data_IF_468349116144
#
_entry.id   IF_468349116144
#
_cell.length_a   1.000
_cell.length_b   1.000
_cell.length_c   1.000
_cell.angle_alpha   90.00
_cell.angle_beta   90.00
_cell.angle_gamma   90.00
#
_symmetry.space_group_name_H-M   'P 1'
#
loop_
_entity.id
_entity.type
_entity.pdbx_description
1 polymer ?
#
# COMPACT_ATOMS: atom_id res chain seq x y z
N UNK A 1 -7.15 8.71 3.47
CA UNK A 1 -6.18 8.82 2.78
C UNK A 1 -6.35 9.71 1.95
N UNK A 2 -5.53 10.41 2.41
CA UNK A 2 -4.90 11.66 1.81
C UNK A 2 -3.63 11.44 0.56
N UNK A 3 -3.65 12.29 -0.24
CA UNK A 3 -3.16 11.58 -1.94
C UNK A 3 -2.53 12.96 -2.31
N UNK A 4 -1.46 12.96 -3.10
CA UNK A 4 -0.79 14.41 -3.57
C UNK A 4 -0.51 13.83 -5.19
N UNK A 5 -0.90 14.90 -6.08
CA UNK A 5 -1.79 15.20 -7.05
C UNK A 5 -0.54 15.91 -7.60
N UNK A 6 0.58 16.43 -8.68
CA UNK A 6 1.20 17.52 -9.25
C UNK A 6 1.46 17.86 -10.50
N UNK A 7 -0.08 17.38 -11.29
CA UNK A 7 -0.10 17.67 -13.07
C UNK A 7 -0.79 18.51 -13.13
N UNK A 8 -0.95 19.82 -14.02
CA UNK A 8 -1.93 20.27 -14.26
C UNK A 8 -3.36 20.11 -15.32
N UNK A 9 -4.52 20.03 -15.35
CA UNK A 9 -5.25 19.21 -15.98
C UNK A 9 -5.72 17.73 -15.45
N UNK A 10 -5.07 17.54 -14.29
CA UNK A 10 -5.85 15.76 -13.75
C UNK A 10 -6.49 16.25 -12.40
N UNK A 11 -7.40 15.52 -12.20
CA UNK A 11 -8.44 15.34 -11.28
C UNK A 11 -8.02 15.51 -10.09
N UNK A 12 -7.53 16.52 -9.30
CA UNK A 12 -7.17 16.80 -7.88
C UNK A 12 -7.20 15.70 -6.69
N UNK A 13 -8.60 14.92 -6.96
CA UNK A 13 -8.89 14.13 -6.25
C UNK A 13 -8.62 12.41 -6.98
N UNK A 14 -7.23 12.77 -7.69
CA UNK A 14 -7.23 10.81 -8.11
C UNK A 14 -5.95 10.86 -7.23
N UNK A 15 -5.92 9.77 -7.01
CA UNK A 15 -4.75 8.90 -5.76
C UNK A 15 -3.67 8.57 -6.72
N UNK A 16 -2.87 9.35 -7.24
CA UNK A 16 -1.60 8.95 -7.83
C UNK A 16 -0.49 8.22 -6.68
N UNK A 17 -0.66 8.90 -5.42
CA UNK A 17 0.22 8.60 -4.58
C UNK A 17 0.28 8.42 -3.12
N UNK A 18 0.50 7.84 -2.68
CA UNK A 18 0.47 7.01 -1.28
C UNK A 18 1.75 7.31 -0.46
N UNK A 19 1.70 7.80 0.68
CA UNK A 19 2.50 7.65 1.62
C UNK A 19 1.86 6.93 2.82
N UNK A 20 2.99 5.94 3.22
CA UNK A 20 2.88 5.03 4.71
C UNK A 20 4.37 4.52 5.13
N UNK A 21 4.51 4.41 6.07
CA UNK A 21 5.09 4.07 7.52
C UNK A 21 5.28 2.69 8.21
N UNK A 22 6.18 1.78 8.75
CA UNK A 22 5.91 0.72 9.36
C UNK A 22 4.93 0.84 10.94
N UNK A 23 5.49 1.85 11.75
CA UNK A 23 4.39 2.53 12.53
C UNK A 23 3.32 3.53 12.87
N UNK A 24 2.77 3.30 13.36
CA UNK A 24 1.60 4.73 13.71
C UNK A 24 2.04 6.33 13.81
N UNK A 25 3.34 6.09 14.86
CA UNK A 25 3.95 7.42 14.88
C UNK A 25 4.92 8.25 13.56
N UNK A 26 5.29 7.25 13.38
CA UNK A 26 6.11 7.60 11.58
C UNK A 26 4.75 7.92 10.68
N UNK A 27 3.78 7.27 10.28
CA UNK A 27 2.99 7.39 9.76
C UNK A 27 2.18 8.74 9.60
N UNK A 28 2.26 9.42 10.95
CA UNK A 28 1.21 10.29 11.58
C UNK A 28 2.29 11.61 11.46
N UNK A 29 3.25 11.16 11.13
CA UNK A 29 4.29 12.79 11.34
C UNK A 29 4.52 12.96 9.59
N UNK A 30 4.11 12.32 8.53
CA UNK A 30 4.44 12.42 7.05
C UNK A 30 2.84 12.60 6.66
N UNK A 31 1.88 12.21 7.41
CA UNK A 31 0.31 12.42 7.21
C UNK A 31 -0.38 11.57 6.42
N UNK A 32 0.28 10.13 6.58
CA UNK A 32 0.52 9.24 6.01
C UNK A 32 -0.49 7.76 6.63
N UNK A 33 -0.29 6.71 6.25
CA UNK A 33 -0.98 5.65 6.73
C UNK A 33 0.19 4.50 7.58
N UNK A 34 -0.27 3.70 7.99
CA UNK A 34 0.87 2.29 8.33
C UNK A 34 0.10 1.52 7.03
N UNK A 35 1.64 0.63 6.95
CA UNK A 35 1.38 -0.23 5.43
C UNK A 35 0.11 -1.46 6.33
N UNK A 36 0.09 -1.48 7.32
CA UNK A 36 -0.59 -2.67 7.61
C UNK A 36 -2.47 -1.98 7.62
N UNK A 37 -2.06 -0.89 7.86
CA UNK A 37 -3.46 -0.14 7.43
C UNK A 37 -4.38 0.16 6.19
N UNK A 38 -2.70 0.08 5.12
CA UNK A 38 -3.40 0.45 4.10
C UNK A 38 -3.71 -0.51 3.25
N UNK A 39 -2.50 -1.61 3.37
CA UNK A 39 -2.52 -3.11 2.55
C UNK A 39 -3.71 -3.88 3.36
N UNK A 40 -4.22 -3.93 4.17
CA UNK A 40 -4.87 -4.73 5.45
C UNK A 40 -4.35 -6.13 6.09
N UNK A 41 -2.50 -5.63 5.89
CA UNK A 41 -2.13 -6.07 6.46
C UNK A 41 -1.75 -7.25 7.33
N UNK A 42 -1.81 -8.39 7.61
CA UNK A 42 -2.28 -9.63 9.09
C UNK A 42 -0.63 -8.68 10.39
N UNK A 43 -1.21 -8.23 11.16
CA UNK A 43 -0.63 -7.74 12.50
C UNK A 43 0.53 -8.79 13.38
N UNK A 44 0.13 -9.99 12.87
CA UNK A 44 0.80 -11.16 13.73
C UNK A 44 2.01 -11.79 12.53
N UNK A 45 3.04 -11.34 12.61
CA UNK A 45 4.06 -11.66 12.03
C UNK A 45 3.97 -13.34 11.68
N UNK A 46 4.07 -13.77 12.90
CA UNK A 46 4.26 -15.77 13.00
C UNK A 46 3.69 -16.11 11.74
N UNK A 47 2.98 -16.19 10.57
CA UNK A 47 2.57 -16.28 9.49
C UNK A 47 3.49 -16.25 8.57
N UNK A 48 4.47 -16.76 8.22
CA UNK A 48 5.32 -16.81 7.00
C UNK A 48 4.63 -16.65 5.45
N UNK A 49 3.25 -16.70 5.89
CA UNK A 49 2.21 -17.15 4.42
C UNK A 49 0.92 -16.16 4.79
N UNK A 50 1.57 -15.10 3.92
CA UNK A 50 0.15 -13.89 4.00
C UNK A 50 -1.20 -14.61 3.56
N UNK A 51 -2.01 -14.23 4.12
CA UNK A 51 -3.59 -15.00 4.36
C UNK A 51 -3.93 -14.09 3.07
N UNK A 52 -5.43 -15.16 2.33
CA UNK A 52 -6.24 -13.54 1.08
C UNK A 52 -6.98 -13.51 1.40
N UNK A 53 -6.95 -11.65 0.69
CA UNK A 53 -8.27 -11.51 1.40
C UNK A 53 -9.50 -11.88 0.92
N UNK A 54 -10.45 -11.57 1.42
CA UNK A 54 -11.65 -12.02 1.09
C UNK A 54 -12.17 -11.09 -0.16
N UNK A 55 -12.57 -11.48 -1.33
CA UNK A 55 -12.97 -10.98 -2.75
C UNK A 55 -13.58 -9.28 -2.26
N UNK A 56 -14.58 -9.59 -1.34
CA UNK A 56 -15.16 -8.30 -1.26
C UNK A 56 -14.25 -7.52 -0.86
N UNK A 57 -13.85 -7.69 0.27
CA UNK A 57 -12.48 -6.54 0.94
C UNK A 57 -11.37 -6.55 -0.26
N UNK A 58 -11.09 -6.98 -1.44
CA UNK A 58 -10.08 -6.77 -1.81
C UNK A 58 -10.35 -5.89 -3.34
N UNK A 59 -11.46 -6.12 -3.53
CA UNK A 59 -12.44 -5.18 -4.63
C UNK A 59 -12.10 -3.92 -4.06
N UNK A 60 -12.66 -3.72 -2.91
CA UNK A 60 -13.34 -2.38 -1.93
C UNK A 60 -11.73 -1.80 -1.82
N UNK A 61 -10.59 -2.43 -1.74
CA UNK A 61 -9.53 -1.45 -1.70
C UNK A 61 -8.88 -1.57 -3.35
N UNK A 62 -9.24 -2.18 -4.16
CA UNK A 62 -8.92 -2.04 -5.40
C UNK A 62 -9.01 -0.88 -6.40
N UNK A 63 -10.85 -0.87 -5.78
CA UNK A 63 -11.38 0.38 -6.23
C UNK A 63 -11.08 1.55 -5.70
N UNK A 64 -10.31 1.92 -4.59
CA UNK A 64 -9.22 2.65 -3.86
C UNK A 64 -8.48 3.01 -4.19
N UNK A 65 -7.40 2.34 -4.90
CA UNK A 65 -6.05 1.59 -5.20
C UNK A 65 -5.94 2.10 -6.75
N UNK A 66 -6.74 1.64 -7.71
CA UNK A 66 -6.60 1.68 -8.86
C UNK A 66 -5.89 2.45 -9.87
N UNK A 67 -6.02 4.13 -9.79
CA UNK A 67 -5.32 5.46 -9.92
C UNK A 67 -4.02 5.19 -9.16
N UNK A 68 -3.36 4.59 -8.47
CA UNK A 68 -2.36 3.84 -7.68
C UNK A 68 -1.14 4.22 -8.52
N UNK A 69 -0.21 4.67 -8.33
CA UNK A 69 0.91 4.95 -9.80
C UNK A 69 2.08 4.95 -8.81
N UNK A 70 2.46 5.55 -7.38
CA UNK A 70 3.34 5.37 -6.39
C UNK A 70 3.08 5.08 -4.93
N UNK A 71 3.28 4.13 -4.66
CA UNK A 71 3.52 3.82 -2.89
C UNK A 71 5.20 4.51 -2.55
N UNK A 72 5.02 5.32 -1.58
CA UNK A 72 6.52 5.87 -1.01
C UNK A 72 6.19 5.18 0.45
N UNK A 73 7.50 4.12 1.02
CA UNK A 73 7.33 3.59 2.25
C UNK A 73 8.75 4.80 3.09
N UNK A 74 8.20 5.30 4.20
CA UNK A 74 8.85 5.90 5.41
C UNK A 74 9.16 4.84 6.36
N UNK A 75 10.58 4.99 6.63
CA UNK A 75 11.26 4.44 7.86
C UNK A 75 11.25 3.11 7.41
N UNK A 76 11.92 2.60 5.88
CA UNK A 76 11.85 1.42 5.35
C UNK A 76 13.06 0.50 6.31
N UNK A 77 13.91 0.90 6.85
CA UNK A 77 14.65 0.26 7.83
C UNK A 77 14.23 -0.57 8.84
N UNK A 78 13.28 0.07 9.05
CA UNK A 78 12.25 -0.75 10.20
C UNK A 78 11.33 -2.55 9.23
N UNK A 79 11.24 -2.38 8.01
CA UNK A 79 10.55 -3.02 7.35
C UNK A 79 11.08 -4.48 7.18
N UNK A 80 11.01 -5.19 7.81
CA UNK A 80 11.59 -6.96 7.46
C UNK A 80 11.02 -7.12 6.17
N UNK A 81 11.86 -8.34 5.87
CA UNK A 81 11.81 -8.76 4.34
C UNK A 81 10.18 -9.65 4.57
N UNK A 82 9.99 -10.33 5.64
CA UNK A 82 8.49 -10.82 5.31
C UNK A 82 7.19 -9.59 4.89
N UNK A 83 7.67 -8.78 5.72
CA UNK A 83 6.73 -7.67 5.37
C UNK A 83 6.69 -6.82 4.21
N UNK A 84 7.71 -7.00 3.66
CA UNK A 84 8.00 -6.61 2.01
C UNK A 84 7.40 -7.38 1.07
N UNK A 85 7.50 -8.77 1.49
CA UNK A 85 7.19 -9.56 0.43
C UNK A 85 5.61 -9.79 0.94
N UNK A 86 4.85 -9.58 1.73
CA UNK A 86 3.62 -9.40 1.87
C UNK A 86 2.87 -7.73 1.42
N UNK A 87 3.60 -6.95 1.04
CA UNK A 87 3.33 -5.90 0.23
C UNK A 87 3.35 -5.76 -0.88
N UNK A 88 4.55 -6.65 -1.36
CA UNK A 88 4.59 -7.25 -2.83
C UNK A 88 2.80 -8.01 -3.45
N UNK A 89 3.07 -9.12 -2.41
CA UNK A 89 1.68 -10.25 -2.63
C UNK A 89 0.68 -9.59 -2.42
N UNK A 90 0.31 -8.52 -1.73
CA UNK A 90 -0.65 -7.79 -1.64
C UNK A 90 -1.11 -7.29 -2.32
N UNK A 91 -0.45 -6.37 -3.03
CA UNK A 91 -0.80 -5.47 -4.02
C UNK A 91 -0.27 -6.19 -5.47
N UNK A 92 -0.29 -7.33 -6.02
CA UNK A 92 -0.05 -8.46 -6.59
C UNK A 92 -1.79 -8.88 -6.85
N UNK A 93 -2.47 -9.15 -5.39
CA UNK A 93 -3.62 -9.42 -5.67
C UNK A 93 -4.60 -8.29 -5.68
N UNK A 94 -4.29 -7.28 -5.19
CA UNK A 94 -5.29 -6.24 -5.35
C UNK A 94 -5.60 -6.00 -6.59
N UNK A 95 -4.34 -5.35 -7.04
CA UNK A 95 -4.26 -5.02 -8.55
C UNK A 95 -4.83 -6.12 -9.63
N UNK A 96 -4.76 -7.58 -9.39
CA UNK A 96 -4.97 -8.18 -10.13
C UNK A 96 -3.72 -8.83 -11.18
N UNK A 97 -2.38 -8.52 -10.80
CA UNK A 97 -1.47 -8.88 -11.42
C UNK A 97 -0.35 -9.25 -11.20
N UNK A 98 0.47 -9.94 -11.72
CA UNK A 98 1.92 -10.67 -11.20
C UNK A 98 3.27 -9.91 -11.36
N UNK A 99 3.03 -8.48 -11.66
CA UNK A 99 4.22 -7.35 -11.69
C UNK A 99 4.61 -7.21 -10.25
N UNK A 100 5.62 -6.95 -9.98
CA UNK A 100 6.15 -6.64 -8.94
C UNK A 100 5.53 -5.78 -8.28
N UNK A 101 5.04 -5.15 -7.63
CA UNK A 101 4.45 -4.58 -6.20
C UNK A 101 3.02 -3.88 -7.53
N UNK A 102 2.22 -5.00 -7.96
CA UNK A 102 0.73 -5.16 -8.50
C UNK A 102 1.64 -4.12 -9.89
N UNK A 103 2.56 -3.66 -10.39
CA UNK A 103 2.91 -2.70 -11.04
C UNK A 103 2.69 -1.21 -11.03
N UNK A 104 2.54 -0.79 -9.19
CA UNK A 104 2.81 0.54 -8.97
C UNK A 104 4.52 0.39 -8.48
N UNK A 105 4.76 1.41 -8.65
CA UNK A 105 6.52 2.06 -8.30
C UNK A 105 6.30 2.57 -6.78
N UNK A 106 7.27 1.63 -5.81
CA UNK A 106 7.79 1.78 -4.51
C UNK A 106 8.87 2.92 -4.76
N UNK A 107 9.00 3.31 -3.70
CA UNK A 107 10.37 4.64 -3.25
C UNK A 107 10.17 4.39 -2.01
#
# INVERSE_FOLDING_TARGET
>A
LRFYNSLPGSNPETNRAALCAPTGKAATLIDGMTLHSFLSLPVNQCKHKLVKLDNDISNRIGVKLKDLQLLIIDEISMVGFTMFQHVDARLQQIMRTKKPFGGISVI
#
